data_IF_781812018511
#
_entry.id   IF_781812018511
#
_cell.length_a   1.000
_cell.length_b   1.000
_cell.length_c   1.000
_cell.angle_alpha   90.00
_cell.angle_beta   90.00
_cell.angle_gamma   90.00
#
_symmetry.space_group_name_H-M   'P 1'
#
loop_
_entity.id
_entity.type
_entity.pdbx_description
1 polymer ?
#
# COMPACT_ATOMS: atom_id res chain seq x y z
N UNK A 1 21.51 -0.52 -24.97
CA UNK A 1 21.05 0.34 -24.39
C UNK A 1 20.72 0.54 -23.07
N UNK A 2 21.09 1.20 -21.82
CA UNK A 2 20.47 1.20 -20.72
C UNK A 2 18.84 2.00 -20.28
N UNK A 3 18.44 0.64 -19.76
CA UNK A 3 17.03 1.32 -19.47
C UNK A 3 16.89 2.27 -18.19
N UNK A 4 16.06 3.28 -18.22
CA UNK A 4 15.63 4.33 -17.08
C UNK A 4 15.03 3.79 -16.13
N UNK A 5 15.56 3.35 -15.18
CA UNK A 5 14.90 2.90 -14.22
C UNK A 5 13.89 3.75 -13.31
N UNK A 6 14.60 4.92 -13.74
CA UNK A 6 13.39 6.02 -12.62
C UNK A 6 13.38 7.46 -13.77
N UNK A 7 12.37 8.13 -13.84
CA UNK A 7 11.15 7.68 -12.35
C UNK A 7 10.38 6.61 -13.21
N UNK A 8 9.84 6.76 -12.03
CA UNK A 8 8.70 5.43 -12.26
C UNK A 8 7.37 5.51 -12.93
N UNK A 9 7.33 5.47 -13.88
CA UNK A 9 5.70 5.68 -14.84
C UNK A 9 4.86 4.65 -13.97
N UNK A 10 3.34 5.76 -14.35
CA UNK A 10 2.51 4.99 -13.83
C UNK A 10 1.04 5.31 -14.78
N UNK A 11 0.86 4.50 -15.64
CA UNK A 11 -0.46 5.03 -16.84
C UNK A 11 -1.18 4.87 -16.23
N UNK A 12 -2.20 6.11 -16.08
CA UNK A 12 -3.47 6.20 -15.93
C UNK A 12 -4.87 6.08 -17.08
N UNK A 13 -5.12 4.75 -16.87
CA UNK A 13 -6.28 4.12 -17.82
C UNK A 13 -7.34 4.61 -17.50
N UNK A 14 -7.88 5.04 -18.20
CA UNK A 14 -9.68 5.19 -17.75
C UNK A 14 -10.68 4.43 -18.52
N UNK A 15 -11.29 3.52 -17.50
CA UNK A 15 -11.98 2.56 -18.03
C UNK A 15 -13.62 2.61 -17.49
N UNK A 16 -14.42 2.55 -18.62
CA UNK A 16 -15.77 2.95 -18.53
C UNK A 16 -16.40 2.15 -19.33
N UNK A 17 -17.67 1.35 -18.64
CA UNK A 17 -18.85 0.77 -19.04
C UNK A 17 -18.44 -0.97 -20.21
N UNK A 18 -17.18 -1.52 -19.10
CA UNK A 18 -16.77 -2.41 -19.55
C UNK A 18 -15.67 -2.55 -20.44
N UNK A 19 -14.79 -1.08 -20.98
CA UNK A 19 -13.71 -0.94 -22.14
C UNK A 19 -12.87 0.33 -21.40
N UNK A 20 -12.11 0.33 -21.94
CA UNK A 20 -10.98 1.55 -21.92
C UNK A 20 -11.43 2.68 -23.09
N UNK A 21 -10.98 3.85 -22.18
CA UNK A 21 -12.10 5.00 -23.14
C UNK A 21 -10.81 5.40 -24.20
N UNK A 22 -9.80 4.74 -24.06
CA UNK A 22 -8.75 4.91 -25.36
C UNK A 22 -7.94 3.44 -25.26
N UNK A 23 -8.44 2.81 -26.34
CA UNK A 23 -8.12 1.17 -25.94
C UNK A 23 -7.16 0.98 -27.31
N UNK A 24 -6.59 2.09 -27.62
CA UNK A 24 -5.08 1.76 -28.35
C UNK A 24 -3.99 2.42 -27.64
N UNK A 25 -4.19 3.39 -26.90
CA UNK A 25 -3.01 3.43 -25.48
C UNK A 25 -2.85 2.68 -24.84
N UNK A 26 -4.42 2.22 -24.37
CA UNK A 26 -4.18 0.77 -23.30
C UNK A 26 -3.54 -0.22 -23.85
N UNK A 27 -3.33 -0.82 -25.22
CA UNK A 27 -2.91 -1.85 -25.66
C UNK A 27 -1.02 -1.65 -25.63
N UNK A 28 -0.91 -0.29 -26.33
CA UNK A 28 0.24 0.38 -26.56
C UNK A 28 1.24 0.44 -25.03
N UNK A 29 0.84 0.96 -24.12
CA UNK A 29 1.03 0.34 -22.47
C UNK A 29 1.22 -0.70 -22.10
N UNK A 30 0.49 -1.76 -22.45
CA UNK A 30 0.39 -3.18 -22.53
C UNK A 30 1.47 -3.58 -22.75
N UNK A 31 1.61 -3.40 -24.09
CA UNK A 31 2.83 -3.50 -24.79
C UNK A 31 4.13 -3.88 -24.52
N UNK A 32 4.06 -2.15 -24.72
CA UNK A 32 5.32 -1.56 -23.82
C UNK A 32 5.78 -2.25 -22.36
N UNK A 33 4.30 -2.46 -21.60
CA UNK A 33 5.27 -2.97 -20.38
C UNK A 33 5.35 -4.39 -20.15
N UNK A 34 4.84 -5.33 -21.13
CA UNK A 34 5.23 -6.73 -21.34
C UNK A 34 6.67 -7.11 -21.94
N UNK A 35 7.44 -5.23 -22.62
CA UNK A 35 8.74 -5.46 -23.25
C UNK A 35 9.55 -5.36 -22.20
N UNK A 36 9.46 -4.20 -21.31
CA UNK A 36 10.22 -3.88 -20.24
C UNK A 36 9.99 -3.89 -18.98
N UNK A 37 8.61 -3.88 -18.49
CA UNK A 37 8.70 -4.42 -17.43
C UNK A 37 8.78 -2.67 -16.02
N UNK A 38 8.77 -1.75 -16.84
CA UNK A 38 8.93 -0.43 -16.06
C UNK A 38 8.00 0.61 -15.57
N UNK A 39 7.29 0.07 -15.54
CA UNK A 39 5.92 1.07 -15.41
C UNK A 39 4.84 0.13 -14.90
N UNK A 40 4.15 0.96 -14.18
CA UNK A 40 2.75 0.79 -13.22
C UNK A 40 1.44 1.14 -14.73
N UNK A 41 0.13 0.46 -13.61
CA UNK A 41 -0.84 0.73 -14.41
C UNK A 41 -1.72 1.18 -13.34
N UNK A 42 -2.63 2.23 -13.48
CA UNK A 42 -3.71 2.94 -12.42
C UNK A 42 -4.97 2.78 -13.72
N UNK A 43 -5.82 2.28 -13.26
CA UNK A 43 -6.70 1.59 -13.88
C UNK A 43 -8.39 2.84 -13.22
N UNK A 44 -9.06 3.08 -13.44
CA UNK A 44 -10.18 3.97 -12.99
C UNK A 44 -10.61 4.07 -13.74
N UNK A 45 -12.53 4.60 -12.85
CA UNK A 45 -13.61 4.95 -14.08
C UNK A 45 -13.92 6.40 -13.74
N UNK A 46 -12.84 6.82 -13.32
CA UNK A 46 -12.98 8.32 -13.22
C UNK A 46 -11.61 9.12 -13.18
N UNK A 47 -11.43 10.32 -13.88
CA UNK A 47 -10.05 11.21 -13.93
C UNK A 47 -10.00 12.21 -12.84
N UNK A 48 -11.12 12.30 -11.95
CA UNK A 48 -10.26 12.65 -10.59
C UNK A 48 -9.80 11.75 -9.26
N UNK A 49 -9.85 10.36 -9.60
CA UNK A 49 -9.26 9.52 -8.53
C UNK A 49 -7.45 9.64 -9.64
N UNK A 50 -6.62 9.63 -8.51
CA UNK A 50 -5.21 10.23 -8.49
C UNK A 50 -4.38 8.85 -7.76
N UNK A 51 -3.34 8.15 -8.26
CA UNK A 51 -2.65 7.16 -7.93
C UNK A 51 -1.17 7.74 -7.39
N UNK A 52 -0.48 8.20 -6.19
CA UNK A 52 0.74 8.45 -6.13
C UNK A 52 1.58 7.47 -6.34
N UNK A 53 3.03 7.26 -6.37
CA UNK A 53 4.01 6.63 -6.30
C UNK A 53 3.93 4.92 -5.91
N UNK A 54 3.52 6.07 -4.45
CA UNK A 54 3.14 4.41 -3.19
C UNK A 54 1.75 3.62 -3.62
N UNK A 55 0.92 4.20 -4.43
CA UNK A 55 -0.34 3.42 -4.55
C UNK A 55 -1.34 3.92 -4.24
N UNK A 56 -1.24 4.83 -3.23
CA UNK A 56 -2.04 5.74 -2.75
C UNK A 56 -2.92 6.18 -3.23
N UNK A 57 -4.28 5.64 -3.17
CA UNK A 57 -5.91 6.26 -4.01
C UNK A 57 -6.18 8.00 -3.47
N UNK A 58 -5.64 9.02 -3.95
CA UNK A 58 -6.29 9.97 -3.53
C UNK A 58 -7.87 10.81 -4.56
N UNK A 59 -8.67 10.93 -3.86
CA UNK A 59 -9.87 11.22 -3.98
C UNK A 59 -9.87 12.81 -4.10
N UNK A 60 -9.71 13.26 -5.48
CA UNK A 60 -9.73 14.47 -6.17
C UNK A 60 -10.90 15.50 -5.76
N UNK A 61 -11.90 15.13 -5.97
CA UNK A 61 -13.48 15.27 -5.72
C UNK A 61 -13.50 16.12 -4.66
N UNK A 62 -13.20 15.92 -3.27
CA UNK A 62 -13.44 16.19 -1.79
C UNK A 62 -12.06 17.63 -1.61
N UNK A 63 -10.83 17.61 -2.45
CA UNK A 63 -10.80 18.44 -2.68
C UNK A 63 -10.76 19.61 -2.77
N UNK A 64 -10.95 20.72 -1.53
CA UNK A 64 -10.83 22.43 -1.97
C UNK A 64 -10.15 23.31 -2.71
N UNK A 65 -9.55 22.98 -4.03
CA UNK A 65 -7.80 23.59 -4.11
C UNK A 65 -7.76 22.77 -5.72
N UNK A 66 -6.50 23.73 -6.08
CA UNK A 66 -5.77 23.52 -7.28
C UNK A 66 -5.02 22.46 -6.86
N UNK A 67 -5.12 21.16 -7.68
CA UNK A 67 -4.13 19.99 -7.61
C UNK A 67 -2.78 20.15 -8.11
N UNK A 68 -2.14 20.79 -7.09
CA UNK A 68 -0.74 20.40 -7.69
C UNK A 68 0.01 19.81 -6.95
N UNK A 69 0.43 18.59 -8.00
CA UNK A 69 0.66 17.01 -7.16
C UNK A 69 2.01 16.81 -7.26
N UNK A 70 3.17 16.83 -6.08
CA UNK A 70 4.43 16.15 -6.38
C UNK A 70 4.00 14.52 -6.02
N UNK A 71 4.28 13.43 -7.21
CA UNK A 71 3.87 12.36 -6.83
C UNK A 71 2.27 11.98 -6.88
N UNK A 72 1.42 12.43 -8.04
CA UNK A 72 0.76 12.40 -8.08
C UNK A 72 -0.72 12.71 -7.14
N UNK A 73 -0.28 13.31 -6.02
CA UNK A 73 -1.55 13.49 -4.85
C UNK A 73 -1.83 14.96 -4.97
N UNK A 74 -2.63 15.21 -4.45
CA UNK A 74 -3.35 16.92 -3.92
C UNK A 74 -2.04 17.53 -3.14
N UNK A 75 -2.92 18.65 -3.16
CA UNK A 75 -1.87 19.03 -2.74
C UNK A 75 -1.54 19.01 -0.68
N UNK A 76 -0.63 19.06 -0.35
CA UNK A 76 -0.28 18.87 1.05
C UNK A 76 -0.33 17.37 1.55
N UNK A 77 -1.00 16.44 0.71
CA UNK A 77 -1.33 15.11 1.10
C UNK A 77 -0.11 14.12 0.56
N UNK A 78 0.65 13.45 1.62
CA UNK A 78 1.92 12.72 1.66
C UNK A 78 1.74 11.50 2.67
N UNK A 79 2.87 10.99 2.81
CA UNK A 79 3.15 9.63 4.21
C UNK A 79 4.03 10.34 4.72
N UNK A 80 3.70 10.40 6.13
CA UNK A 80 4.41 10.51 7.28
C UNK A 80 5.82 9.68 7.47
N UNK A 81 5.00 8.14 7.35
CA UNK A 81 5.86 7.22 7.77
C UNK A 81 5.37 5.71 7.18
N UNK A 82 5.99 4.52 6.63
CA UNK A 82 5.50 3.00 6.52
C UNK A 82 6.66 2.17 7.72
N UNK A 83 5.72 1.43 7.75
CA UNK A 83 6.15 0.62 8.75
C UNK A 83 5.69 -0.83 8.53
N UNK A 84 6.75 -2.10 7.97
CA UNK A 84 6.14 -3.14 7.13
C UNK A 84 6.22 -4.35 8.45
N UNK A 85 5.09 -5.15 7.93
CA UNK A 85 5.21 -6.45 8.53
C UNK A 85 5.82 -7.63 7.71
N UNK A 86 7.01 -8.10 8.41
CA UNK A 86 7.15 -9.22 7.44
C UNK A 86 6.30 -10.38 8.26
N UNK A 87 5.74 -11.02 7.04
CA UNK A 87 4.66 -11.98 6.97
C UNK A 87 5.91 -13.46 7.63
N UNK A 88 6.58 -13.44 6.73
CA UNK A 88 7.25 -14.68 6.75
C UNK A 88 7.63 -15.02 8.83
N UNK A 89 8.47 -13.75 8.91
CA UNK A 89 8.94 -13.92 9.91
C UNK A 89 7.79 -14.11 11.07
N UNK A 90 6.86 -14.00 11.45
CA UNK A 90 5.66 -14.13 11.68
C UNK A 90 5.71 -15.54 11.92
N UNK A 91 5.84 -16.51 11.02
CA UNK A 91 6.04 -17.68 11.05
C UNK A 91 6.99 -18.25 11.18
N UNK A 92 8.20 -17.83 11.74
CA UNK A 92 9.06 -17.97 11.96
C UNK A 92 9.51 -18.52 13.52
N UNK A 93 8.61 -17.14 14.37
CA UNK A 93 8.60 -16.62 15.68
C UNK A 93 8.03 -17.86 15.84
N UNK A 94 6.76 -18.66 15.35
CA UNK A 94 5.93 -19.41 16.22
C UNK A 94 6.26 -20.47 16.05
N UNK A 95 7.98 -21.27 15.42
CA UNK A 95 9.01 -22.60 15.30
C UNK A 95 7.76 -23.49 14.91
N UNK A 96 7.63 -24.42 15.42
CA UNK A 96 7.01 -26.17 15.19
C UNK A 96 5.51 -26.01 15.22
N UNK A 97 5.05 -25.15 16.47
CA UNK A 97 3.90 -24.80 16.37
C UNK A 97 2.50 -24.20 15.95
N UNK A 98 3.06 -23.87 14.37
CA UNK A 98 2.40 -23.23 13.50
C UNK A 98 0.90 -23.34 13.35
N UNK A 99 0.21 -22.42 13.46
CA UNK A 99 -1.52 -22.65 12.87
C UNK A 99 -2.24 -21.65 12.80
N UNK A 100 -2.85 -21.33 11.54
CA UNK A 100 -3.33 -20.05 10.97
C UNK A 100 -3.97 -19.15 11.93
N UNK A 101 -4.78 -20.26 12.98
CA UNK A 101 -5.16 -19.48 14.44
C UNK A 101 -3.91 -18.68 15.26
N UNK A 102 -2.95 -19.27 15.20
CA UNK A 102 -2.00 -18.64 16.19
C UNK A 102 -1.13 -17.49 15.16
N UNK A 103 -1.29 -18.11 13.99
CA UNK A 103 -0.30 -17.23 13.11
C UNK A 103 -1.40 -15.55 12.75
N UNK A 104 -2.78 -15.39 13.00
CA UNK A 104 -3.12 -14.68 12.96
C UNK A 104 -3.59 -13.49 14.03
N UNK A 105 -3.41 -14.46 15.43
CA UNK A 105 -3.27 -13.86 16.45
C UNK A 105 -1.87 -13.15 16.41
N UNK A 106 -0.72 -13.71 16.70
CA UNK A 106 0.31 -12.22 16.58
C UNK A 106 0.63 -11.93 15.30
N UNK A 107 0.07 -11.89 14.60
CA UNK A 107 -0.34 -10.76 12.96
C UNK A 107 -1.26 -9.66 13.58
N UNK A 108 -2.18 -9.93 14.27
CA UNK A 108 -2.90 -8.84 15.08
C UNK A 108 -2.01 -7.79 15.93
N UNK A 109 -1.32 -8.93 17.21
CA UNK A 109 -0.13 -8.03 17.85
C UNK A 109 0.63 -7.78 17.19
N UNK A 110 1.38 -7.62 16.36
CA UNK A 110 2.20 -6.84 15.00
C UNK A 110 1.55 -5.70 14.65
N UNK A 111 0.84 -6.28 13.98
CA UNK A 111 -0.21 -4.76 13.86
C UNK A 111 -0.64 -3.53 14.46
N UNK A 112 -1.01 -4.10 15.84
CA UNK A 112 -1.40 -3.17 16.66
C UNK A 112 0.03 -2.37 17.32
N UNK A 113 1.23 -3.04 17.37
CA UNK A 113 2.47 -2.54 17.76
C UNK A 113 2.82 -1.33 16.57
N UNK A 114 2.22 -1.76 15.41
CA UNK A 114 3.13 -1.04 14.13
C UNK A 114 2.24 0.18 13.85
N UNK A 115 1.01 -0.20 14.25
CA UNK A 115 0.12 1.23 14.63
C UNK A 115 0.38 2.21 15.86
N UNK A 116 0.86 1.55 16.75
CA UNK A 116 1.48 2.46 17.86
C UNK A 116 2.89 3.31 17.53
N UNK A 117 3.69 2.31 16.53
CA UNK A 117 4.74 3.19 16.38
C UNK A 117 4.38 4.15 15.52
N UNK A 118 3.44 4.05 14.75
CA UNK A 118 2.97 5.34 13.50
C UNK A 118 2.61 6.45 14.14
N UNK A 119 1.86 5.67 15.35
CA UNK A 119 1.44 7.21 15.65
C UNK A 119 2.18 8.00 16.99
N UNK A 120 3.15 7.10 17.59
CA UNK A 120 4.28 7.89 18.80
C UNK A 120 5.16 8.52 17.21
N UNK A 121 5.35 8.01 16.64
CA UNK A 121 5.57 9.01 15.23
C UNK A 121 5.28 10.53 14.63
N UNK A 122 4.28 10.24 14.48
CA UNK A 122 3.06 11.17 14.31
C UNK A 122 3.32 12.55 15.26
N UNK A 123 2.95 11.57 16.90
CA UNK A 123 3.34 12.80 17.57
C UNK A 123 4.35 13.42 18.03
N UNK A 124 5.87 12.91 17.50
CA UNK A 124 6.88 13.43 17.58
C UNK A 124 7.03 14.42 16.47
N UNK A 125 6.20 14.35 15.46
CA UNK A 125 6.39 15.50 14.45
C UNK A 125 5.60 16.39 14.59
N UNK A 126 4.54 16.09 15.19
CA UNK A 126 3.41 17.39 15.71
C UNK A 126 3.96 17.98 16.69
N UNK A 127 4.51 17.36 17.36
CA UNK A 127 5.50 18.24 18.86
C UNK A 127 6.41 19.35 18.21
N UNK A 128 6.93 18.86 17.12
CA UNK A 128 8.41 19.42 16.49
C UNK A 128 7.76 20.73 15.48
N UNK A 129 6.58 20.42 14.91
CA UNK A 129 5.62 21.57 14.25
C UNK A 129 5.32 22.58 15.23
N UNK A 130 4.83 22.03 16.27
CA UNK A 130 4.45 22.73 17.79
C UNK A 130 5.38 24.50 17.57
N UNK A 131 6.73 23.65 17.56
CA UNK A 131 8.17 24.03 18.51
C UNK A 131 8.71 24.97 16.98
N UNK A 132 8.08 25.03 15.91
CA UNK A 132 8.56 25.41 14.61
C UNK A 132 10.19 25.08 14.07
N UNK A 133 9.80 23.43 14.26
CA UNK A 133 11.28 23.13 14.01
C UNK A 133 11.50 22.16 12.35
N UNK A 134 10.14 22.51 11.61
CA UNK A 134 9.64 21.89 10.88
C UNK A 134 9.08 22.91 9.79
N UNK A 135 9.76 23.83 9.21
CA UNK A 135 9.28 24.82 7.93
C UNK A 135 8.34 24.66 7.01
N UNK A 136 8.40 23.45 6.97
CA UNK A 136 7.46 23.08 5.51
C UNK A 136 5.96 22.54 5.74
N UNK A 137 5.89 22.50 7.39
CA UNK A 137 5.12 22.36 7.49
C UNK A 137 3.98 23.95 8.48
N UNK A 138 5.63 24.42 9.16
CA UNK A 138 5.15 25.44 9.72
C UNK A 138 4.59 26.79 8.60
N UNK A 139 4.80 27.02 7.35
CA UNK A 139 4.79 27.80 6.50
C UNK A 139 3.32 27.53 5.23
N UNK A 140 2.40 26.02 6.20
CA UNK A 140 1.68 25.47 5.74
C UNK A 140 1.83 24.61 4.03
N UNK A 141 2.62 24.39 4.35
CA UNK A 141 3.46 23.86 2.53
C UNK A 141 2.86 22.43 2.89
N UNK A 142 2.69 21.72 4.19
CA UNK A 142 2.96 20.13 3.98
C UNK A 142 1.63 20.20 5.25
N UNK A 143 0.13 19.75 5.31
CA UNK A 143 -0.78 19.94 6.33
C UNK A 143 -0.78 18.74 7.06
N UNK A 144 -0.45 18.56 8.52
CA UNK A 144 -0.08 17.24 9.27
C UNK A 144 -1.32 15.70 9.15
N UNK A 145 -2.69 16.78 9.17
CA UNK A 145 -4.50 16.19 9.23
C UNK A 145 -4.45 15.23 7.83
N UNK A 146 -3.66 15.84 6.48
CA UNK A 146 -3.35 15.28 5.24
C UNK A 146 -2.53 14.02 5.11
N UNK A 147 -1.77 14.30 6.13
CA UNK A 147 -0.71 12.89 5.94
C UNK A 147 -0.91 11.45 6.32
N UNK A 148 -0.20 9.88 5.87
CA UNK A 148 -1.06 9.28 5.99
C UNK A 148 0.52 8.49 6.48
N UNK A 149 -0.25 7.56 8.05
CA UNK A 149 0.83 6.39 8.14
C UNK A 149 0.42 5.18 7.66
N UNK A 150 1.19 4.70 6.82
CA UNK A 150 1.10 3.09 6.43
C UNK A 150 1.51 2.16 7.09
N UNK A 151 0.83 1.07 7.06
CA UNK A 151 0.91 -0.46 6.97
C UNK A 151 1.34 -1.17 6.29
N UNK A 152 2.78 -1.09 6.00
CA UNK A 152 3.20 -2.54 5.11
C UNK A 152 3.30 -3.81 5.15
N UNK A 153 3.35 -4.31 3.93
CA UNK A 153 3.24 -6.34 4.85
C UNK A 153 4.45 -6.51 3.66
N UNK A 154 5.00 -7.69 3.24
CA UNK A 154 5.84 -8.10 2.29
C UNK A 154 5.87 -9.99 2.93
N UNK A 155 6.07 -10.12 2.14
CA UNK A 155 6.24 -12.13 2.09
C UNK A 155 5.13 -12.75 2.30
N UNK A 156 3.96 -12.34 1.75
CA UNK A 156 2.58 -12.71 1.21
C UNK A 156 2.64 -14.49 0.87
N UNK A 157 3.62 -14.02 -0.39
CA UNK A 157 3.88 -15.65 -0.98
C UNK A 157 4.64 -16.85 -0.36
N UNK A 158 5.71 -16.30 0.16
CA UNK A 158 6.53 -17.38 1.02
C UNK A 158 5.74 -17.84 2.32
N UNK A 159 4.77 -16.87 2.65
CA UNK A 159 4.04 -17.28 3.95
C UNK A 159 3.04 -18.33 3.42
N UNK A 160 2.56 -18.02 2.27
CA UNK A 160 1.63 -19.25 1.82
C UNK A 160 2.29 -19.99 1.21
N UNK A 161 3.31 -20.32 0.88
CA UNK A 161 4.45 -21.47 0.31
C UNK A 161 4.50 -22.20 1.88
N UNK A 162 5.11 -21.67 2.92
CA UNK A 162 5.13 -22.27 4.22
C UNK A 162 4.09 -22.83 5.27
N UNK A 163 2.93 -22.36 4.50
CA UNK A 163 1.51 -23.05 4.64
C UNK A 163 1.31 -24.03 4.11
N UNK A 164 2.45 -24.76 2.68
CA UNK A 164 1.75 -25.67 1.66
C UNK A 164 0.46 -25.06 1.41
N UNK A 165 -0.09 -23.91 0.66
CA UNK A 165 -0.45 -23.73 0.20
C UNK A 165 -0.60 -22.91 -1.49
N UNK A 166 0.78 -23.18 -2.01
CA UNK A 166 0.88 -22.93 -2.91
C UNK A 166 0.82 -24.74 -3.70
N UNK A 167 0.66 -24.39 -5.01
CA UNK A 167 0.89 -25.60 -5.61
C UNK A 167 1.31 -25.22 -7.33
N UNK A 168 1.85 -26.15 -7.82
CA UNK A 168 2.17 -25.95 -9.06
C UNK A 168 1.58 -27.12 -10.21
N UNK A 169 1.55 -26.35 -11.32
CA UNK A 169 1.03 -26.68 -12.68
C UNK A 169 1.92 -27.64 -12.90
N UNK A 170 1.21 -28.24 -14.40
CA UNK A 170 2.30 -29.27 -15.39
C UNK A 170 3.44 -28.42 -15.94
N UNK A 171 3.58 -27.52 -16.30
CA UNK A 171 4.33 -26.24 -17.14
C UNK A 171 5.19 -25.56 -15.93
N UNK A 172 5.02 -25.93 -14.15
CA UNK A 172 5.69 -25.17 -13.65
C UNK A 172 5.16 -23.83 -12.93
N UNK A 173 4.55 -23.67 -13.40
CA UNK A 173 3.50 -22.36 -12.73
C UNK A 173 2.97 -22.35 -11.42
N UNK A 174 3.39 -21.74 -10.66
CA UNK A 174 2.90 -21.49 -9.39
C UNK A 174 1.61 -20.87 -9.16
N UNK A 175 0.71 -21.19 -8.31
CA UNK A 175 -0.55 -20.59 -7.64
C UNK A 175 -0.76 -20.64 -6.24
N UNK A 176 -2.05 -19.95 -5.67
CA UNK A 176 -2.34 -19.85 -4.78
C UNK A 176 -3.58 -21.61 -4.60
N UNK A 177 -3.71 -22.27 -3.61
CA UNK A 177 -4.86 -23.11 -3.21
C UNK A 177 -5.96 -22.45 -2.83
N UNK A 178 -6.86 -23.00 -3.15
CA UNK A 178 -8.09 -22.18 -2.72
C UNK A 178 -8.17 -21.95 -1.36
N UNK A 179 -7.56 -22.70 -0.68
CA UNK A 179 -7.55 -22.54 0.78
C UNK A 179 -6.62 -21.38 1.20
N UNK A 180 -4.91 -21.44 0.29
CA UNK A 180 -4.42 -20.14 0.76
C UNK A 180 -4.83 -18.56 -0.11
N UNK A 181 -5.87 -18.55 -0.72
CA UNK A 181 -6.61 -17.38 -1.15
C UNK A 181 -7.43 -17.27 -0.22
N UNK A 182 -8.23 -18.24 0.97
CA UNK A 182 -9.06 -17.65 1.99
C UNK A 182 -8.20 -17.40 2.88
N UNK A 183 -6.91 -17.73 3.52
CA UNK A 183 -5.97 -17.46 4.70
C UNK A 183 -5.47 -16.36 4.14
N UNK A 184 -4.87 -15.76 2.65
CA UNK A 184 -4.63 -14.37 2.65
C UNK A 184 -5.67 -13.60 2.85
N UNK A 185 -7.06 -13.87 2.56
CA UNK A 185 -8.38 -12.99 2.53
C UNK A 185 -8.11 -12.99 4.69
N UNK A 186 -8.21 -14.01 5.29
CA UNK A 186 -8.21 -13.75 6.46
C UNK A 186 -6.79 -12.71 7.18
N UNK A 187 -5.67 -12.90 6.45
CA UNK A 187 -4.74 -12.13 6.83
C UNK A 187 -5.10 -10.60 6.75
N UNK A 188 -5.36 -10.02 5.39
CA UNK A 188 -6.20 -8.97 5.00
C UNK A 188 -7.01 -7.96 6.13
N UNK A 189 -8.30 -9.48 6.35
CA UNK A 189 -8.88 -9.08 7.25
C UNK A 189 -8.82 -8.22 8.75
N UNK A 190 -7.80 -9.42 9.38
CA UNK A 190 -6.73 -9.16 10.54
C UNK A 190 -6.20 -7.57 10.55
N UNK A 191 -5.45 -7.75 9.38
CA UNK A 191 -4.66 -6.26 8.80
C UNK A 191 -5.81 -4.65 9.41
N UNK A 192 -6.74 -4.83 8.22
CA UNK A 192 -7.66 -3.79 8.15
C UNK A 192 -8.79 -3.86 9.17
N UNK A 193 -9.02 -4.47 9.98
CA UNK A 193 -10.00 -4.68 11.68
C UNK A 193 -9.18 -4.07 12.24
N UNK A 194 -7.44 -4.42 12.76
CA UNK A 194 -6.86 -3.84 13.49
C UNK A 194 -6.86 -2.66 13.62
N UNK A 195 -6.29 -1.94 12.40
CA UNK A 195 -5.84 -1.08 11.93
C UNK A 195 -7.19 0.00 11.90
N UNK A 196 -8.26 -0.56 11.20
CA UNK A 196 -9.54 0.72 11.45
C UNK A 196 -10.01 1.01 13.10
N UNK A 197 -10.08 -0.77 13.92
CA UNK A 197 -10.21 -0.40 15.24
C UNK A 197 -9.30 0.24 16.12
N UNK A 198 -8.11 0.81 15.86
CA UNK A 198 -7.34 1.42 16.38
C UNK A 198 -7.33 3.08 16.95
N UNK A 199 -7.81 2.98 18.19
CA UNK A 199 -7.56 4.26 18.94
C UNK A 199 -6.63 4.66 18.94
N UNK A 200 -6.37 6.31 18.23
CA UNK A 200 -5.20 6.97 18.81
C UNK A 200 -5.00 7.38 20.52
N UNK A 201 -4.15 6.89 21.10
CA UNK A 201 -3.79 6.88 22.49
C UNK A 201 -3.71 8.44 22.49
N UNK A 202 -3.05 9.42 21.75
CA UNK A 202 -2.52 10.65 22.27
C UNK A 202 -3.17 11.90 21.08
N UNK A 203 -4.26 11.75 20.00
CA UNK A 203 -4.97 12.68 20.04
C UNK A 203 -6.28 13.48 20.94
#
# INVERSE_FOLDING_TARGET
>A
ENMFTFPVLTYSLLYKDGKFVDEEFARWCSDHNCKWNDSNFFVSGDVTTLSNCCRLLSDTSKLKGFINSIGGTALSIGSVKVNTINLVHIFYELGEDVSEKKYLNLLKKRTTLCCKVLDRVRHIISRNIEKGLLPNYCDGGIEMDKQYCTVGILGLYETMEKFGYIETDEFGNKFYTEKGMEFAGKIFDVLNETKDNFTDEYS
#
